data_IF_133998552010
#
_entry.id   IF_133998552010
#
_cell.length_a   1.000
_cell.length_b   1.000
_cell.length_c   1.000
_cell.angle_alpha   90.00
_cell.angle_beta   90.00
_cell.angle_gamma   90.00
#
_symmetry.space_group_name_H-M   'P 1'
#
loop_
_entity.id
_entity.type
_entity.pdbx_description
1 polymer ?
#
# COMPACT_ATOMS: atom_id res chain seq x y z
N UNK A 1 -21.27 -17.20 -22.54
CA UNK A 1 -21.88 -17.46 -20.47
C UNK A 1 -21.02 -18.92 -20.00
N UNK A 2 -19.93 -18.62 -19.55
CA UNK A 2 -19.08 -19.58 -18.78
C UNK A 2 -19.12 -20.17 -17.68
N UNK A 3 -19.89 -20.55 -16.70
CA UNK A 3 -20.06 -20.59 -15.27
C UNK A 3 -18.61 -21.57 -14.81
N UNK A 4 -17.75 -20.58 -14.42
CA UNK A 4 -16.40 -21.32 -14.15
C UNK A 4 -16.95 -21.57 -12.13
N UNK A 5 -17.24 -22.82 -11.94
CA UNK A 5 -17.31 -23.30 -10.45
C UNK A 5 -16.22 -23.48 -9.84
N UNK A 6 -15.87 -21.89 -9.19
CA UNK A 6 -14.56 -22.49 -8.30
C UNK A 6 -15.16 -22.77 -7.21
N UNK A 7 -14.31 -23.92 -6.63
CA UNK A 7 -14.81 -24.09 -5.36
C UNK A 7 -13.30 -23.83 -4.62
N UNK A 8 -13.06 -22.70 -3.69
CA UNK A 8 -12.25 -22.59 -3.12
C UNK A 8 -11.85 -23.46 -1.68
N UNK A 9 -11.34 -24.45 -1.23
CA UNK A 9 -11.09 -24.43 0.04
C UNK A 9 -10.00 -23.80 0.95
N UNK A 10 -9.59 -22.29 1.88
CA UNK A 10 -8.46 -22.15 2.12
C UNK A 10 -8.25 -22.51 3.59
N UNK A 11 -7.16 -23.40 3.83
CA UNK A 11 -6.05 -23.08 5.20
C UNK A 11 -5.49 -22.17 4.83
N UNK A 12 -4.85 -21.60 6.77
CA UNK A 12 -3.40 -21.07 6.97
C UNK A 12 -2.34 -21.68 5.82
N UNK A 13 -1.99 -23.13 6.11
CA UNK A 13 -1.21 -23.43 5.62
C UNK A 13 -1.27 -24.40 4.03
N UNK A 14 -2.66 -24.29 3.12
CA UNK A 14 -2.40 -24.98 1.84
C UNK A 14 -3.78 -24.07 1.46
N UNK A 15 -3.58 -23.54 0.50
CA UNK A 15 -4.32 -23.38 -1.24
C UNK A 15 -4.50 -24.08 -2.33
N UNK A 16 -5.65 -25.02 -2.53
CA UNK A 16 -5.59 -26.06 -3.79
C UNK A 16 -6.92 -25.46 -4.65
N UNK A 17 -6.22 -25.04 -5.93
CA UNK A 17 -7.04 -24.53 -6.68
C UNK A 17 -7.58 -25.42 -7.81
N UNK A 18 -8.43 -26.00 -8.10
CA UNK A 18 -8.54 -26.65 -9.05
C UNK A 18 -9.44 -26.09 -10.15
N UNK A 19 -9.37 -26.09 -11.58
CA UNK A 19 -9.89 -25.34 -12.49
C UNK A 19 -10.63 -26.48 -13.22
N UNK A 20 -11.86 -26.95 -13.57
CA UNK A 20 -12.35 -27.74 -14.47
C UNK A 20 -12.68 -27.32 -15.86
N UNK A 21 -12.31 -27.66 -16.50
CA UNK A 21 -12.58 -27.05 -18.09
C UNK A 21 -13.48 -27.77 -18.07
N UNK A 22 -14.69 -28.42 -18.32
CA UNK A 22 -15.87 -29.61 -18.50
C UNK A 22 -17.06 -29.74 -17.96
N UNK A 23 -17.69 -28.41 -18.32
CA UNK A 23 -19.32 -27.79 -18.04
C UNK A 23 -19.98 -28.38 -19.08
N UNK A 24 -20.06 -30.12 -18.78
CA UNK A 24 -21.07 -30.79 -19.69
C UNK A 24 -22.04 -31.17 -18.60
N UNK A 25 -22.95 -30.93 -18.56
CA UNK A 25 -24.35 -30.74 -17.29
C UNK A 25 -25.29 -31.90 -17.49
N UNK A 26 -24.24 -33.00 -17.91
CA UNK A 26 -25.57 -34.25 -17.51
C UNK A 26 -24.62 -35.54 -16.59
N UNK A 27 -23.65 -35.35 -16.38
CA UNK A 27 -22.90 -36.31 -15.59
C UNK A 27 -22.32 -36.80 -13.80
N UNK A 28 -23.54 -37.10 -13.45
CA UNK A 28 -22.83 -37.42 -12.03
C UNK A 28 -21.60 -37.11 -11.02
N UNK A 29 -20.83 -36.44 -10.09
CA UNK A 29 -20.12 -35.71 -10.25
C UNK A 29 -19.36 -37.31 -9.50
N UNK A 30 -18.83 -38.04 -9.99
CA UNK A 30 -18.20 -39.19 -9.73
C UNK A 30 -17.10 -38.75 -8.40
N UNK A 31 -17.60 -38.55 -6.99
CA UNK A 31 -16.87 -38.44 -5.88
C UNK A 31 -15.74 -39.51 -5.68
N UNK A 32 -14.59 -38.93 -5.49
CA UNK A 32 -13.37 -39.80 -5.36
C UNK A 32 -13.25 -39.72 -3.60
N UNK A 33 -13.72 -40.90 -3.34
CA UNK A 33 -14.02 -41.35 -1.06
C UNK A 33 -12.50 -41.05 -0.96
N UNK A 34 -11.69 -41.70 -1.77
CA UNK A 34 -10.36 -42.26 -1.26
C UNK A 34 -9.62 -41.31 -1.45
N UNK A 35 -9.54 -39.92 -2.59
CA UNK A 35 -8.88 -38.93 -2.66
C UNK A 35 -9.49 -38.03 -1.73
N UNK A 36 -10.69 -37.94 -1.06
CA UNK A 36 -11.27 -37.23 0.11
C UNK A 36 -10.73 -37.45 1.35
N UNK A 37 -10.53 -38.82 1.38
CA UNK A 37 -9.64 -39.65 2.60
C UNK A 37 -8.39 -39.11 3.21
N UNK A 38 -7.74 -39.00 1.91
CA UNK A 38 -6.61 -38.53 1.71
C UNK A 38 -6.19 -36.98 1.92
N UNK A 39 -7.43 -36.30 1.56
CA UNK A 39 -7.75 -34.97 1.53
C UNK A 39 -8.30 -34.13 3.05
N UNK A 40 -8.42 -34.84 3.90
CA UNK A 40 -9.23 -35.26 5.05
C UNK A 40 -8.27 -34.44 6.16
N UNK A 41 -8.13 -33.73 6.29
CA UNK A 41 -7.30 -32.77 7.32
C UNK A 41 -8.10 -33.34 8.63
N UNK A 42 -6.73 -33.30 9.46
CA UNK A 42 -7.52 -33.74 11.11
C UNK A 42 -7.70 -32.62 11.42
N UNK A 43 -8.57 -32.31 12.15
CA UNK A 43 -9.54 -31.53 13.01
C UNK A 43 -9.51 -32.46 14.12
N UNK A 44 -8.79 -31.84 15.30
CA UNK A 44 -8.93 -32.49 16.97
C UNK A 44 -10.42 -32.65 17.12
N UNK A 45 -10.39 -33.60 18.05
CA UNK A 45 -11.91 -33.95 18.72
C UNK A 45 -12.12 -32.45 19.69
N UNK A 46 -11.17 -32.16 20.35
CA UNK A 46 -11.65 -30.77 21.05
C UNK A 46 -12.27 -29.49 19.77
N UNK A 47 -11.58 -29.21 18.49
CA UNK A 47 -11.56 -28.89 17.85
C UNK A 47 -13.14 -28.60 17.12
N UNK A 48 -13.33 -30.09 16.56
CA UNK A 48 -14.42 -30.81 15.92
C UNK A 48 -15.95 -30.05 16.89
N UNK A 49 -15.56 -30.35 18.28
CA UNK A 49 -16.93 -30.26 19.28
C UNK A 49 -17.31 -28.90 19.39
N UNK A 50 -16.20 -27.85 19.42
CA UNK A 50 -16.08 -26.59 18.91
C UNK A 50 -16.84 -26.02 17.99
N UNK A 51 -16.75 -26.39 16.54
CA UNK A 51 -17.39 -25.93 15.44
C UNK A 51 -19.30 -26.94 16.00
N UNK A 52 -18.56 -28.26 16.19
CA UNK A 52 -20.06 -28.52 16.18
C UNK A 52 -21.23 -27.51 17.21
N UNK A 53 -20.83 -27.02 18.49
CA UNK A 53 -21.65 -26.44 19.35
C UNK A 53 -21.53 -24.85 18.96
N UNK A 54 -21.03 -24.18 17.88
CA UNK A 54 -20.77 -23.05 17.73
C UNK A 54 -20.26 -22.00 18.65
N UNK A 55 -19.52 -22.56 19.29
CA UNK A 55 -18.46 -21.84 20.27
C UNK A 55 -17.29 -21.41 19.56
N UNK A 56 -16.63 -20.53 20.11
CA UNK A 56 -16.32 -19.34 19.30
C UNK A 56 -14.83 -19.77 19.77
N UNK A 57 -14.51 -20.52 18.16
CA UNK A 57 -13.10 -21.31 18.46
C UNK A 57 -11.92 -20.34 18.12
N UNK A 58 -11.75 -19.29 18.11
CA UNK A 58 -10.58 -18.34 18.43
C UNK A 58 -10.91 -16.85 18.79
N UNK A 59 -10.73 -16.74 20.19
CA UNK A 59 -10.57 -15.36 20.62
C UNK A 59 -9.26 -14.77 20.71
N UNK A 60 -9.54 -13.95 19.98
CA UNK A 60 -8.07 -12.98 19.54
C UNK A 60 -8.50 -11.75 20.84
N UNK A 61 -7.70 -11.50 21.81
CA UNK A 61 -7.54 -10.34 22.65
C UNK A 61 -6.21 -9.52 22.85
N UNK A 62 -5.96 -8.53 22.21
CA UNK A 62 -7.10 -7.23 22.34
C UNK A 62 -7.60 -7.74 20.72
N UNK A 63 -9.20 -7.16 20.37
CA UNK A 63 -9.60 -7.34 18.92
C UNK A 63 -8.68 -7.14 18.01
N UNK A 64 -8.45 -7.54 16.78
CA UNK A 64 -7.46 -6.26 16.09
C UNK A 64 -8.58 -5.91 14.72
N UNK A 65 -9.02 -4.76 14.12
CA UNK A 65 -9.63 -3.84 13.72
C UNK A 65 -9.09 -3.60 12.11
N UNK A 66 -8.84 -4.25 11.09
CA UNK A 66 -8.46 -3.70 9.77
C UNK A 66 -8.95 -2.34 9.37
N UNK A 67 -7.87 -1.35 8.88
CA UNK A 67 -7.95 -0.17 8.81
C UNK A 67 -7.70 0.08 7.34
N UNK A 68 -8.96 0.05 6.31
CA UNK A 68 -8.59 0.53 5.21
C UNK A 68 -8.41 1.72 4.83
N UNK A 69 -7.57 1.92 3.96
CA UNK A 69 -7.27 3.45 3.33
C UNK A 69 -6.77 3.44 1.64
N UNK A 70 -6.72 4.67 0.99
CA UNK A 70 -6.78 5.29 -0.15
C UNK A 70 -6.31 6.76 -0.45
N UNK A 71 -5.80 7.03 -1.49
CA UNK A 71 -5.39 8.18 -2.01
C UNK A 71 -6.91 8.80 -2.15
N UNK A 72 -6.74 10.32 -2.22
CA UNK A 72 -7.95 11.23 -2.86
C UNK A 72 -8.37 10.94 -4.17
N UNK A 73 -9.71 10.55 -3.99
CA UNK A 73 -10.45 10.13 -5.25
C UNK A 73 -10.31 8.82 -5.58
N UNK A 74 -9.53 7.90 -4.97
CA UNK A 74 -9.34 6.47 -4.78
C UNK A 74 -9.86 5.41 -4.08
N UNK A 75 -11.34 5.90 -3.83
CA UNK A 75 -12.08 4.97 -3.00
C UNK A 75 -12.42 4.02 -3.69
N UNK A 76 -12.18 2.59 -2.82
CA UNK A 76 -12.93 1.55 -4.01
C UNK A 76 -14.45 1.39 -3.52
N UNK A 77 -15.25 1.72 -4.64
CA UNK A 77 -16.80 1.74 -4.67
C UNK A 77 -17.06 0.00 -5.43
N UNK A 78 -18.03 -0.67 -5.02
CA UNK A 78 -18.22 -1.94 -5.32
C UNK A 78 -19.93 -2.14 -5.94
N UNK A 79 -19.82 -2.22 -6.89
CA UNK A 79 -21.45 -2.19 -8.10
C UNK A 79 -21.29 -3.27 -8.79
N UNK A 80 -22.89 -4.04 -8.84
CA UNK A 80 -22.81 -4.87 -10.15
C UNK A 80 -23.35 -4.11 -11.26
N UNK A 81 -22.57 -5.13 -12.53
CA UNK A 81 -22.89 -5.28 -14.01
C UNK A 81 -24.06 -4.18 -14.06
N UNK A 82 -25.43 -4.30 -13.55
CA UNK A 82 -26.76 -4.09 -13.80
C UNK A 82 -27.03 -2.35 -12.87
N UNK A 83 -26.14 -2.49 -12.27
CA UNK A 83 -26.35 -1.23 -11.28
C UNK A 83 -26.18 0.38 -12.20
N UNK A 84 -26.95 1.08 -12.05
CA UNK A 84 -26.85 2.35 -12.62
C UNK A 84 -25.88 3.46 -11.80
N UNK A 85 -24.92 4.11 -12.56
CA UNK A 85 -23.68 4.73 -12.33
C UNK A 85 -24.35 6.02 -10.96
N UNK A 86 -25.37 6.63 -11.48
CA UNK A 86 -25.73 8.19 -11.17
C UNK A 86 -26.41 7.70 -9.56
N UNK A 87 -27.32 6.15 -9.69
CA UNK A 87 -27.71 5.82 -8.33
C UNK A 87 -26.78 5.53 -7.23
N UNK A 88 -25.91 4.59 -7.90
CA UNK A 88 -24.40 4.20 -7.47
C UNK A 88 -23.92 5.37 -6.75
N UNK A 89 -23.44 6.45 -7.40
CA UNK A 89 -22.74 7.44 -7.02
C UNK A 89 -23.50 8.22 -6.36
N UNK A 90 -25.05 8.59 -6.13
CA UNK A 90 -25.48 8.88 -4.96
C UNK A 90 -25.92 8.31 -3.82
N UNK A 91 -25.38 7.07 -3.97
CA UNK A 91 -25.58 5.97 -2.40
C UNK A 91 -24.89 6.59 -1.24
N UNK A 92 -25.20 6.98 -0.06
CA UNK A 92 -24.86 6.94 0.82
C UNK A 92 -23.28 6.31 1.46
N UNK A 93 -22.88 4.97 0.91
CA UNK A 93 -22.14 3.86 1.08
C UNK A 93 -21.08 4.65 0.05
N UNK A 94 -21.08 4.77 -0.90
CA UNK A 94 -20.25 5.29 -1.45
C UNK A 94 -19.57 6.64 -1.09
N UNK A 95 -20.11 7.19 -0.10
CA UNK A 95 -19.65 8.52 0.49
C UNK A 95 -18.99 8.45 1.79
N UNK A 96 -19.61 7.54 2.19
CA UNK A 96 -18.76 7.34 3.92
C UNK A 96 -18.04 6.25 4.25
N UNK A 97 -16.50 6.15 3.72
CA UNK A 97 -15.84 5.06 4.34
C UNK A 97 -15.31 4.94 5.78
N UNK A 98 -14.97 4.01 6.15
CA UNK A 98 -14.21 3.75 7.60
C UNK A 98 -13.14 5.23 7.79
N UNK A 99 -12.20 5.08 6.56
CA UNK A 99 -11.15 6.01 6.51
C UNK A 99 -11.72 7.71 6.82
N UNK A 100 -12.53 7.79 5.84
CA UNK A 100 -13.56 9.13 5.51
C UNK A 100 -14.07 9.78 6.79
N UNK A 101 -14.32 9.40 7.23
CA UNK A 101 -15.29 8.73 8.49
C UNK A 101 -14.15 9.24 9.59
N UNK A 102 -13.17 8.82 9.44
CA UNK A 102 -12.52 9.15 10.63
C UNK A 102 -12.55 10.99 10.37
N UNK A 103 -11.73 11.27 9.13
CA UNK A 103 -11.35 12.67 9.48
C UNK A 103 -12.60 13.46 9.74
N UNK A 104 -14.08 13.27 9.34
CA UNK A 104 -15.00 13.36 9.56
C UNK A 104 -15.29 13.42 11.07
N UNK A 105 -14.84 12.59 11.89
CA UNK A 105 -14.83 12.51 13.46
C UNK A 105 -13.79 13.53 14.07
N UNK A 106 -13.20 13.60 13.18
CA UNK A 106 -11.82 14.34 13.79
C UNK A 106 -12.14 15.73 13.98
N UNK A 107 -12.99 16.26 12.64
CA UNK A 107 -13.80 17.80 12.67
C UNK A 107 -14.96 17.92 13.83
N UNK A 108 -15.28 17.12 14.26
CA UNK A 108 -16.14 16.90 15.36
C UNK A 108 -15.80 17.08 16.78
N UNK A 109 -15.22 15.78 16.34
CA UNK A 109 -14.51 15.38 18.37
C UNK A 109 -13.26 15.82 18.36
N UNK A 110 -13.35 16.75 19.49
CA UNK A 110 -12.15 16.92 20.23
C UNK A 110 -10.70 16.03 20.53
N UNK A 111 -11.53 14.63 21.38
CA UNK A 111 -10.37 13.48 21.70
C UNK A 111 -10.28 12.63 20.79
N UNK A 112 -11.14 12.58 19.70
CA UNK A 112 -10.74 11.54 18.44
C UNK A 112 -9.30 12.55 17.87
N UNK A 113 -9.15 13.81 17.92
CA UNK A 113 -8.01 14.49 17.49
C UNK A 113 -6.75 13.76 18.12
N UNK A 114 -6.69 13.49 19.21
CA UNK A 114 -5.72 13.19 20.30
C UNK A 114 -5.16 11.67 19.56
N UNK A 115 -5.53 10.95 18.08
CA UNK A 115 -5.17 9.49 17.79
C UNK A 115 -4.98 9.54 16.53
N UNK A 116 -3.88 8.52 16.07
CA UNK A 116 -3.29 8.45 14.88
C UNK A 116 -4.74 7.45 14.64
N UNK A 117 -4.99 6.98 13.01
CA UNK A 117 -5.82 6.22 12.48
C UNK A 117 -5.19 4.90 13.11
N UNK A 118 -4.53 4.46 13.18
CA UNK A 118 -3.95 3.32 13.81
C UNK A 118 -4.31 2.81 15.25
N UNK A 119 -4.59 4.19 15.95
CA UNK A 119 -4.52 4.21 17.71
C UNK A 119 -6.22 4.16 17.37
N UNK A 120 -7.08 4.88 16.36
CA UNK A 120 -8.24 5.11 16.55
C UNK A 120 -9.59 3.45 17.20
N UNK A 121 -9.19 2.57 16.55
CA UNK A 121 -10.20 1.71 17.03
C UNK A 121 -9.88 1.56 18.70
N UNK A 122 -8.67 1.86 19.51
CA UNK A 122 -9.03 1.73 20.75
C UNK A 122 -9.90 2.59 21.68
N UNK A 123 -9.95 3.82 21.10
CA UNK A 123 -11.42 4.80 21.81
C UNK A 123 -12.62 5.14 21.22
N UNK A 124 -12.73 4.46 19.69
CA UNK A 124 -13.64 4.23 18.87
C UNK A 124 -14.09 3.10 18.75
N UNK A 125 -15.49 3.00 18.19
CA UNK A 125 -15.55 1.69 17.23
C UNK A 125 -16.58 2.20 16.20
N UNK A 126 -16.35 1.80 14.81
CA UNK A 126 -16.92 1.54 13.73
C UNK A 126 -18.55 1.07 14.03
N UNK A 127 -19.63 1.56 13.64
CA UNK A 127 -21.09 1.35 13.33
C UNK A 127 -21.12 1.21 12.09
N UNK A 128 -21.35 0.12 11.48
CA UNK A 128 -21.45 0.31 9.60
C UNK A 128 -22.69 0.44 9.22
N UNK A 129 -23.45 0.26 10.37
CA UNK A 129 -25.35 0.55 9.79
C UNK A 129 -25.22 2.04 9.74
N UNK A 130 -24.35 2.91 10.45
CA UNK A 130 -24.74 4.18 10.78
C UNK A 130 -23.36 4.91 9.55
N UNK A 131 -22.41 4.08 8.85
CA UNK A 131 -21.35 5.03 8.69
C UNK A 131 -20.53 5.62 9.05
N UNK A 132 -20.53 4.81 10.82
CA UNK A 132 -19.58 6.68 11.37
C UNK A 132 -18.60 5.78 12.58
N UNK A 133 -17.74 6.99 13.34
CA UNK A 133 -17.57 6.05 14.04
C UNK A 133 -18.04 6.91 15.90
N UNK A 134 -18.17 5.86 16.73
CA UNK A 134 -19.22 6.39 17.87
C UNK A 134 -17.59 6.08 18.86
N UNK A 135 -17.72 6.79 19.89
CA UNK A 135 -16.84 6.49 21.33
C UNK A 135 -16.64 4.76 21.65
N UNK A 136 -16.11 4.17 22.28
CA UNK A 136 -16.22 3.07 22.71
C UNK A 136 -16.62 3.37 23.91
N UNK A 137 -17.34 2.23 24.52
CA UNK A 137 -17.79 2.18 25.40
C UNK A 137 -17.21 1.10 27.03
N UNK A 138 -17.14 -0.13 26.01
CA UNK A 138 -16.36 -1.20 26.80
C UNK A 138 -15.52 -1.71 25.79
N UNK A 139 -14.57 -2.80 26.94
CA UNK A 139 -13.57 -3.25 25.56
C UNK A 139 -11.90 -2.85 25.30
N UNK A 140 -11.25 -3.39 24.49
CA UNK A 140 -9.84 -2.67 23.55
C UNK A 140 -10.25 -3.47 22.51
N UNK A 141 -9.49 -2.87 21.22
CA UNK A 141 -9.31 -3.49 19.71
C UNK A 141 -8.12 -2.36 18.93
N UNK A 142 -7.10 -3.16 18.83
CA UNK A 142 -6.17 -2.41 18.07
C UNK A 142 -6.62 -2.58 16.49
N UNK A 143 -5.86 -1.36 15.94
CA UNK A 143 -6.20 -1.18 14.72
C UNK A 143 -5.09 -1.46 13.96
N UNK A 144 -4.87 -1.98 12.65
CA UNK A 144 -3.85 -2.74 11.30
C UNK A 144 -4.07 -2.15 10.14
N UNK A 145 -3.39 -1.14 9.49
CA UNK A 145 -3.05 -0.92 7.98
C UNK A 145 -2.41 -2.26 7.44
N UNK A 146 -2.71 -2.58 6.30
CA UNK A 146 -2.17 -3.11 5.71
C UNK A 146 -0.44 -2.82 5.36
N UNK A 147 0.58 -3.23 5.17
CA UNK A 147 1.86 -3.11 4.91
C UNK A 147 1.90 -3.05 3.53
N UNK A 148 2.16 -1.78 3.27
CA UNK A 148 2.39 -1.30 1.76
C UNK A 148 4.00 -1.19 1.68
N UNK A 149 4.30 -1.31 0.33
CA UNK A 149 5.64 -1.55 -0.45
C UNK A 149 6.14 0.50 -1.05
N UNK A 150 7.71 0.51 -0.58
CA UNK A 150 8.02 1.39 -1.54
C UNK A 150 7.47 1.89 -2.71
N UNK A 151 7.41 0.96 -3.27
CA UNK A 151 7.37 1.16 -4.89
C UNK A 151 5.39 1.77 -5.13
N UNK A 152 4.76 1.50 -4.59
CA UNK A 152 3.63 2.13 -4.27
C UNK A 152 3.39 3.65 -4.38
N UNK A 153 4.56 4.42 -4.34
CA UNK A 153 4.77 5.45 -4.24
C UNK A 153 4.14 6.46 -3.00
N UNK A 154 2.94 7.60 -3.46
CA UNK A 154 2.19 8.34 -2.73
C UNK A 154 1.15 7.49 -1.66
N UNK A 155 0.84 5.96 -1.47
CA UNK A 155 0.47 5.04 -1.23
C UNK A 155 1.18 4.72 0.20
N UNK A 156 2.28 4.90 -0.27
CA UNK A 156 3.39 4.06 0.86
C UNK A 156 3.90 5.43 1.71
N UNK A 157 3.69 6.32 1.18
CA UNK A 157 4.08 7.91 2.36
C UNK A 157 2.74 8.15 3.25
N UNK A 158 1.50 7.93 2.60
CA UNK A 158 0.55 8.11 3.14
C UNK A 158 0.08 7.32 4.05
N UNK A 159 0.65 5.74 4.03
CA UNK A 159 0.73 4.91 4.82
C UNK A 159 1.76 5.09 6.18
N UNK A 160 2.64 5.76 6.27
CA UNK A 160 3.70 6.33 7.10
C UNK A 160 3.45 7.29 7.54
N UNK A 161 2.42 8.53 7.20
CA UNK A 161 1.72 9.26 7.96
C UNK A 161 0.35 9.01 8.89
N UNK A 162 -0.40 7.78 7.91
CA UNK A 162 -1.62 7.39 8.77
C UNK A 162 -0.91 6.81 10.26
N UNK A 163 0.11 6.52 10.46
CA UNK A 163 0.60 5.99 11.55
C UNK A 163 1.43 6.81 12.77
N UNK A 164 1.70 8.23 12.04
CA UNK A 164 2.08 9.63 12.97
C UNK A 164 1.56 10.64 13.21
N UNK A 165 0.37 11.13 12.30
CA UNK A 165 -0.45 12.17 12.18
C UNK A 165 -1.64 12.11 13.11
N UNK A 166 -1.72 12.60 13.86
CA UNK A 166 -3.23 12.97 15.09
C UNK A 166 -4.13 14.15 13.84
N UNK A 167 -5.26 12.99 14.76
CA UNK A 167 -6.39 13.93 14.44
C UNK A 167 -6.80 15.39 13.11
N UNK A 168 -5.96 14.71 11.75
CA UNK A 168 -6.08 15.55 10.73
C UNK A 168 -8.13 15.12 10.68
N UNK A 169 -8.34 16.72 9.73
CA UNK A 169 -9.58 16.67 9.51
C UNK A 169 -10.05 16.69 8.16
N UNK A 170 -9.11 16.50 7.34
CA UNK A 170 -8.87 16.12 5.66
C UNK A 170 -7.29 15.73 5.10
N UNK A 171 -7.45 15.26 4.17
CA UNK A 171 -6.09 14.51 3.13
C UNK A 171 -5.17 15.50 3.45
N UNK A 172 -5.72 17.17 2.92
CA UNK A 172 -4.41 17.67 3.36
C UNK A 172 -4.15 18.35 4.78
N UNK A 173 -4.97 18.03 5.60
CA UNK A 173 -3.89 18.63 7.23
C UNK A 173 -3.28 16.88 7.39
N UNK A 174 -3.51 15.97 6.57
CA UNK A 174 -2.74 14.82 6.47
C UNK A 174 -1.15 14.94 6.25
N UNK A 175 -0.74 16.29 4.87
CA UNK A 175 0.07 16.16 4.77
C UNK A 175 0.48 17.43 5.17
N UNK A 176 -0.13 18.36 6.08
CA UNK A 176 0.31 19.82 7.06
C UNK A 176 1.49 19.43 8.37
N UNK A 177 2.24 20.10 7.82
CA UNK A 177 3.59 19.41 8.85
C UNK A 177 4.02 21.04 9.68
N UNK A 178 3.43 21.23 10.85
CA UNK A 178 3.86 22.50 11.44
C UNK A 178 2.88 23.48 10.82
N UNK A 179 2.10 23.19 10.52
CA UNK A 179 0.60 24.43 10.10
C UNK A 179 1.13 24.84 8.56
N UNK A 180 2.48 24.27 7.65
CA UNK A 180 2.33 24.14 6.37
C UNK A 180 2.41 23.18 5.82
N UNK A 181 1.37 23.45 4.47
CA UNK A 181 0.64 22.29 3.04
C UNK A 181 1.54 21.96 2.84
N UNK A 182 2.18 20.57 2.37
CA UNK A 182 3.10 19.94 1.51
C UNK A 182 2.50 19.63 0.51
N UNK A 183 2.87 19.86 -0.91
CA UNK A 183 2.40 19.17 -2.17
C UNK A 183 2.09 17.76 -2.48
N UNK A 184 2.89 17.28 -1.69
CA UNK A 184 2.43 15.10 -1.35
C UNK A 184 2.82 15.01 -0.34
N UNK A 185 2.25 13.52 -0.12
CA UNK A 185 2.75 12.80 1.00
C UNK A 185 4.14 12.49 1.31
N UNK A 186 4.61 12.46 0.43
CA UNK A 186 5.97 12.07 0.45
C UNK A 186 6.92 13.69 1.08
N UNK A 187 6.28 14.60 0.40
CA UNK A 187 7.11 16.27 0.74
C UNK A 187 6.74 15.95 2.33
N UNK A 188 5.49 15.81 3.08
CA UNK A 188 5.24 15.97 4.38
C UNK A 188 6.01 14.94 5.46
N UNK A 189 6.12 13.42 4.90
CA UNK A 189 7.03 12.48 5.07
C UNK A 189 8.40 13.23 5.65
N UNK A 190 9.36 13.75 4.39
CA UNK A 190 10.33 14.28 4.48
C UNK A 190 10.15 15.90 5.67
N UNK A 191 9.68 16.45 5.45
CA UNK A 191 9.49 17.74 6.47
C UNK A 191 9.60 17.43 8.08
N UNK A 192 8.87 16.01 8.22
CA UNK A 192 8.78 15.15 9.51
C UNK A 192 9.98 14.85 9.76
N UNK A 193 11.14 13.96 8.73
CA UNK A 193 12.54 13.65 9.35
C UNK A 193 11.96 11.96 9.33
N UNK A 194 10.96 11.85 8.22
CA UNK A 194 10.71 10.09 8.14
C UNK A 194 11.34 9.27 7.51
N UNK A 195 12.01 10.00 6.15
CA UNK A 195 12.89 9.37 5.11
C UNK A 195 14.24 9.93 5.34
N UNK A 196 14.77 8.37 5.21
CA UNK A 196 16.27 8.36 5.12
C UNK A 196 16.28 9.74 3.89
N UNK A 197 17.58 10.39 4.33
CA UNK A 197 17.81 11.18 3.03
C UNK A 197 19.18 10.56 2.08
N UNK A 198 18.64 11.04 1.08
CA UNK A 198 19.64 10.12 0.01
C UNK A 198 20.91 10.69 -0.60
N UNK A 199 21.28 11.80 1.06
CA UNK A 199 22.75 11.88 1.21
C UNK A 199 23.50 10.88 0.88
N UNK A 200 23.78 9.83 1.39
CA UNK A 200 24.81 9.13 1.63
C UNK A 200 25.03 8.56 0.10
N UNK A 201 23.85 8.01 -0.57
CA UNK A 201 24.10 7.71 -2.65
C UNK A 201 24.57 9.09 -2.74
N UNK A 202 24.24 10.07 -2.39
CA UNK A 202 25.22 11.82 -3.20
C UNK A 202 27.16 11.70 -2.83
N UNK A 203 27.08 11.28 -1.72
CA UNK A 203 28.56 11.52 -1.40
C UNK A 203 29.08 9.43 -2.10
N UNK A 204 28.16 8.53 -1.97
CA UNK A 204 29.32 7.75 -2.40
C UNK A 204 29.39 7.90 -3.77
N UNK A 205 28.53 8.79 -4.73
CA UNK A 205 28.68 8.53 -6.16
C UNK A 205 30.04 9.67 -6.00
N UNK A 206 29.75 10.80 -5.69
CA UNK A 206 31.25 11.76 -5.80
C UNK A 206 32.07 11.41 -5.17
N UNK A 207 32.23 10.63 -4.11
CA UNK A 207 33.57 9.37 -3.90
C UNK A 207 34.37 8.85 -4.68
N UNK A 208 33.06 8.13 -5.32
CA UNK A 208 33.33 6.97 -6.71
C UNK A 208 33.86 7.74 -7.88
N UNK A 209 33.66 8.75 -8.26
CA UNK A 209 33.67 9.80 -9.05
C UNK A 209 35.51 9.75 -9.35
N UNK A 210 36.03 10.22 -7.96
CA UNK A 210 37.45 10.24 -8.17
C UNK A 210 38.04 9.26 -8.80
N UNK A 211 38.37 8.12 -8.62
CA UNK A 211 39.03 7.11 -8.82
C UNK A 211 38.29 6.11 -10.36
N UNK A 212 36.96 6.73 -10.28
CA UNK A 212 35.66 5.97 -11.32
C UNK A 212 35.60 6.87 -12.65
N UNK A 213 35.19 5.59 -14.13
CA UNK A 213 34.84 6.61 -15.22
C UNK A 213 33.18 6.80 -14.74
N UNK A 214 32.93 7.94 -16.12
CA UNK A 214 31.94 8.30 -16.02
C UNK A 214 30.77 6.90 -16.55
N UNK A 215 31.47 6.17 -16.90
CA UNK A 215 30.90 4.83 -17.60
C UNK A 215 30.16 4.05 -16.16
N UNK A 216 31.09 3.90 -15.39
CA UNK A 216 31.22 2.88 -13.70
C UNK A 216 29.97 3.80 -13.25
N UNK A 217 30.22 5.21 -12.95
CA UNK A 217 29.24 5.74 -12.20
C UNK A 217 27.86 5.23 -12.96
N UNK A 218 27.44 5.70 -14.25
CA UNK A 218 26.02 5.35 -14.69
C UNK A 218 25.62 4.10 -14.39
N UNK A 219 26.86 2.75 -14.28
CA UNK A 219 26.38 1.78 -14.10
C UNK A 219 26.02 1.77 -12.60
N UNK A 220 26.67 2.00 -11.56
CA UNK A 220 26.64 2.28 -10.18
C UNK A 220 25.34 2.85 -9.81
N UNK A 221 24.77 4.13 -10.26
CA UNK A 221 23.67 4.67 -10.26
C UNK A 221 22.64 4.05 -10.63
N UNK A 222 22.71 3.47 -11.81
CA UNK A 222 21.52 2.03 -12.60
C UNK A 222 21.28 0.72 -11.67
N UNK A 223 22.31 0.43 -11.33
CA UNK A 223 22.28 -0.44 -9.90
C UNK A 223 21.38 0.22 -8.34
N UNK A 224 21.75 1.34 -8.27
CA UNK A 224 20.78 1.97 -7.18
C UNK A 224 19.63 2.42 -7.37
N UNK A 225 19.16 2.06 -8.66
CA UNK A 225 17.32 2.77 -9.01
C UNK A 225 17.04 1.35 -8.75
N UNK A 226 17.57 0.25 -9.78
CA UNK A 226 16.72 -0.81 -9.48
C UNK A 226 16.93 -1.44 -7.70
N UNK A 227 17.80 -1.19 -6.76
CA UNK A 227 17.82 -1.82 -5.85
C UNK A 227 16.32 -1.23 -5.11
N UNK A 228 15.69 -0.49 -5.82
CA UNK A 228 15.00 0.52 -4.93
C UNK A 228 15.66 1.46 -3.66
N UNK A 229 16.51 1.28 -3.36
CA UNK A 229 16.69 2.31 -2.18
C UNK A 229 17.12 3.72 -2.06
N UNK A 230 16.81 4.16 -3.22
CA UNK A 230 17.02 5.33 -3.63
C UNK A 230 15.25 6.10 -3.34
N UNK A 231 15.25 6.88 -1.92
CA UNK A 231 14.14 8.00 -1.53
C UNK A 231 13.36 8.72 -2.62
N UNK A 232 14.67 9.35 -3.14
CA UNK A 232 14.79 10.36 -4.16
C UNK A 232 15.90 10.70 -5.24
N UNK A 233 15.23 9.51 -6.18
CA UNK A 233 16.19 9.52 -7.57
C UNK A 233 16.60 10.83 -8.44
N UNK A 234 15.52 11.93 -8.53
CA UNK A 234 15.55 12.52 -8.81
C UNK A 234 16.43 14.00 -8.10
N UNK A 235 16.70 13.76 -6.79
CA UNK A 235 17.49 14.76 -6.03
C UNK A 235 19.21 13.90 -6.33
N UNK A 236 19.38 13.31 -6.22
CA UNK A 236 20.46 12.05 -6.58
C UNK A 236 21.02 12.41 -8.05
N UNK A 237 20.27 12.36 -8.53
CA UNK A 237 20.94 12.67 -10.41
C UNK A 237 21.16 14.48 -10.28
N UNK A 238 20.18 15.41 -9.66
CA UNK A 238 20.22 16.52 -9.83
C UNK A 238 22.16 16.93 -9.01
N UNK A 239 22.58 16.09 -8.30
CA UNK A 239 23.72 16.56 -7.52
C UNK A 239 24.81 15.69 -7.84
N UNK A 240 24.93 14.89 -9.02
CA UNK A 240 25.48 13.77 -9.44
C UNK A 240 25.33 13.56 -11.02
N UNK A 241 25.01 14.43 -11.93
CA UNK A 241 24.73 14.36 -12.93
C UNK A 241 26.20 14.80 -14.19
N UNK A 242 26.63 15.71 -13.24
CA UNK A 242 27.64 15.84 -14.08
C UNK A 242 28.76 14.93 -14.13
N UNK A 243 29.32 14.23 -12.86
CA UNK A 243 30.47 13.51 -12.73
C UNK A 243 29.46 11.90 -13.66
N UNK A 244 28.14 11.72 -13.79
CA UNK A 244 27.29 10.95 -14.81
C UNK A 244 27.75 11.17 -16.05
N UNK A 245 27.82 12.34 -16.68
CA UNK A 245 27.94 12.47 -17.93
C UNK A 245 29.27 12.28 -18.41
N UNK A 246 30.32 12.35 -17.15
CA UNK A 246 31.94 12.27 -17.68
C UNK A 246 32.11 11.27 -18.94
N UNK A 247 32.52 11.45 -19.85
CA UNK A 247 33.48 10.55 -21.38
C UNK A 247 31.95 9.96 -22.30
N UNK A 248 30.81 11.28 -21.92
CA UNK A 248 29.59 10.98 -23.00
C UNK A 248 30.17 11.71 -24.14
N UNK A 249 30.34 12.91 -24.03
CA UNK A 249 30.97 13.79 -25.38
C UNK A 249 32.03 13.51 -25.60
N UNK A 250 32.75 13.03 -25.64
CA UNK A 250 34.28 12.63 -26.06
C UNK A 250 33.82 11.39 -26.96
N UNK A 251 33.01 10.24 -26.14
CA UNK A 251 32.23 8.75 -27.17
C UNK A 251 31.54 9.22 -28.35
N UNK A 252 30.70 10.21 -28.04
CA UNK A 252 30.04 10.67 -29.44
C UNK A 252 30.78 11.40 -30.16
N UNK A 253 31.57 11.92 -30.23
CA UNK A 253 32.58 12.85 -30.46
C UNK A 253 33.70 11.74 -31.78
N UNK A 254 33.89 10.20 -30.72
CA UNK A 254 34.66 9.52 -31.31
C UNK A 254 33.35 8.50 -32.86
N UNK A 255 32.76 8.21 -32.28
CA UNK A 255 31.80 7.44 -32.90
C UNK A 255 31.18 8.60 -33.93
N UNK A 256 30.88 9.50 -33.95
CA UNK A 256 30.23 10.40 -34.60
C UNK A 256 31.03 11.00 -36.18
N UNK A 257 32.82 10.34 -36.00
CA UNK A 257 33.97 11.63 -36.36
C UNK A 257 34.04 12.46 -36.81
N UNK A 258 33.29 13.50 -35.74
CA UNK A 258 33.23 14.93 -35.90
C UNK A 258 33.42 15.20 -34.19
N UNK A 259 34.72 15.80 -34.73
CA UNK A 259 35.58 16.90 -33.39
C UNK A 259 34.74 17.94 -32.91
N UNK A 260 34.32 18.28 -33.97
CA UNK A 260 33.11 19.93 -33.51
C UNK A 260 31.96 19.92 -32.84
N UNK A 261 30.97 18.53 -32.83
CA UNK A 261 29.98 18.14 -31.91
C UNK A 261 29.96 18.85 -30.27
N UNK A 262 29.33 19.97 -29.77
CA UNK A 262 29.10 20.29 -28.74
C UNK A 262 27.68 19.73 -28.48
N UNK A 263 27.80 18.99 -27.33
CA UNK A 263 26.37 18.84 -26.49
C UNK A 263 26.26 20.03 -25.97
N UNK A 264 25.08 21.07 -25.48
CA UNK A 264 24.72 21.79 -24.87
C UNK A 264 23.89 21.29 -23.95
N UNK A 265 24.88 21.64 -22.45
CA UNK A 265 23.91 21.39 -20.67
C UNK A 265 23.05 21.38 -20.52
N UNK A 266 22.02 22.46 -21.68
CA UNK A 266 20.71 22.23 -21.47
C UNK A 266 20.17 21.33 -22.31
N UNK A 267 20.12 20.04 -22.22
CA UNK A 267 19.81 18.82 -22.72
C UNK A 267 20.39 17.50 -21.81
N UNK A 268 21.14 17.95 -21.11
CA UNK A 268 21.43 16.71 -20.30
C UNK A 268 20.68 16.79 -18.15
#
# INVERSE_FOLDING_TARGET
>A
MDILSKNQVSSPDRATIAVDINADSNHKKVVDEIKDYYDCRYISACEASWRIFKYDVHYRYPSVMRLPFHLPDQQQVIYAADDDIDDVLEQPSVAASIFTSWMECNKINKDARKLTYVEFPTKFVWKPDDKLWKPRKIGRSIGRIHSVSPKLGEVYFLWILLNKVKGPKSFEEIRTVNGEEFPTFRDACYALGLLDDDKEYVDAIKEASHPGTGFYLRFLFATMLMSNSLGRPEFVWENTWQHLSDGILYNQQRRLKSPGIIISYHYM
#
